data_IF_116997793192
#
_entry.id   IF_116997793192
#
_cell.length_a   1.000
_cell.length_b   1.000
_cell.length_c   1.000
_cell.angle_alpha   90.00
_cell.angle_beta   90.00
_cell.angle_gamma   90.00
#
_symmetry.space_group_name_H-M   'P 1'
#
loop_
_entity.id
_entity.type
_entity.pdbx_description
1 polymer ?
#
# COMPACT_ATOMS: atom_id res chain seq x y z
N UNK A 1 29.34 26.21 25.17
CA UNK A 1 28.27 26.28 24.18
C UNK A 1 27.98 24.84 23.24
N UNK A 2 27.00 23.90 24.04
CA UNK A 2 26.48 22.38 23.00
C UNK A 2 25.59 23.22 22.11
N UNK A 3 26.43 22.79 21.02
CA UNK A 3 25.71 22.92 19.77
C UNK A 3 24.25 21.44 19.61
N UNK A 4 23.54 21.79 19.92
CA UNK A 4 22.54 20.70 20.06
C UNK A 4 22.74 20.43 18.31
N UNK A 5 22.72 19.38 17.90
CA UNK A 5 22.55 18.48 16.53
C UNK A 5 20.66 18.27 16.32
N UNK A 6 20.23 19.50 15.40
CA UNK A 6 19.14 19.05 15.30
C UNK A 6 18.78 17.91 13.95
N UNK A 7 18.32 16.82 14.55
CA UNK A 7 18.35 15.41 13.94
C UNK A 7 16.97 15.78 12.62
N UNK A 8 17.72 16.40 11.48
CA UNK A 8 17.18 16.43 10.35
C UNK A 8 16.25 15.33 10.61
N UNK A 9 14.22 15.35 10.28
CA UNK A 9 14.04 14.51 10.16
C UNK A 9 14.07 13.67 8.43
N UNK A 10 14.19 12.42 8.70
CA UNK A 10 14.40 11.84 7.03
C UNK A 10 13.72 12.61 6.57
N UNK A 11 13.70 12.53 5.51
CA UNK A 11 12.85 12.60 4.21
C UNK A 11 12.06 11.06 3.77
N UNK A 12 10.69 11.47 3.51
CA UNK A 12 9.57 10.83 3.17
C UNK A 12 10.28 10.37 1.96
N UNK A 13 10.81 10.53 1.34
CA UNK A 13 11.67 10.77 -0.36
C UNK A 13 12.84 10.17 -0.02
N UNK A 14 13.63 9.73 1.01
CA UNK A 14 14.72 8.82 1.35
C UNK A 14 14.77 7.44 1.20
N UNK A 15 15.62 7.24 0.20
CA UNK A 15 15.73 5.65 0.27
C UNK A 15 16.43 4.86 1.20
N UNK A 16 16.90 4.36 2.15
CA UNK A 16 17.97 3.71 2.93
C UNK A 16 17.94 2.51 2.69
N UNK A 17 18.74 1.70 3.43
CA UNK A 17 18.64 0.01 3.67
C UNK A 17 17.64 -0.46 4.55
N UNK A 18 16.55 0.33 5.15
CA UNK A 18 15.59 -0.04 5.98
C UNK A 18 14.28 0.23 5.26
N UNK A 19 14.49 0.83 4.33
CA UNK A 19 13.31 1.17 3.09
C UNK A 19 13.17 0.13 2.45
N UNK A 20 14.45 -0.33 1.64
CA UNK A 20 14.57 -1.36 0.80
C UNK A 20 14.26 -2.60 1.50
N UNK A 21 14.67 -2.88 2.82
CA UNK A 21 14.14 -4.37 3.38
C UNK A 21 12.68 -3.68 3.46
N UNK A 22 11.58 -3.19 3.91
CA UNK A 22 10.47 -2.81 3.83
C UNK A 22 9.73 -2.97 2.50
N UNK A 23 10.17 -2.81 1.13
CA UNK A 23 10.17 -2.65 0.52
C UNK A 23 10.05 -4.38 -0.39
N UNK A 24 10.87 -4.95 0.06
CA UNK A 24 11.24 -6.65 -0.02
C UNK A 24 10.33 -7.13 0.79
N UNK A 25 10.03 -6.87 2.10
CA UNK A 25 9.23 -7.72 2.78
C UNK A 25 7.74 -7.39 2.38
N UNK A 26 7.18 -6.04 1.88
CA UNK A 26 5.87 -5.54 1.96
C UNK A 26 5.70 -6.14 0.75
N UNK A 27 6.63 -6.22 -0.58
CA UNK A 27 6.09 -7.04 -1.96
C UNK A 27 6.02 -8.77 -1.77
N UNK A 28 7.09 -9.04 -0.90
CA UNK A 28 7.19 -10.61 -0.54
C UNK A 28 5.37 -11.12 -0.04
N UNK A 29 4.91 -10.14 0.86
CA UNK A 29 3.66 -10.06 2.12
C UNK A 29 2.18 -10.27 0.61
N UNK A 30 2.54 -8.52 -0.20
CA UNK A 30 2.01 -8.71 -0.80
C UNK A 30 1.41 -9.64 -2.19
N UNK A 31 2.41 -10.09 -2.69
CA UNK A 31 2.80 -11.48 -3.90
C UNK A 31 2.30 -12.32 -3.34
N UNK A 32 2.60 -12.72 -2.14
CA UNK A 32 2.32 -14.57 -1.01
C UNK A 32 1.08 -14.25 -1.27
N UNK A 33 -0.02 -13.30 -0.71
CA UNK A 33 -0.99 -13.72 -0.22
C UNK A 33 -2.28 -12.73 -1.48
N UNK A 34 -1.79 -12.37 -2.32
CA UNK A 34 -2.55 -12.60 -3.59
C UNK A 34 -2.53 -14.03 -4.64
N UNK A 35 -1.26 -14.53 -4.39
CA UNK A 35 -1.09 -15.81 -4.75
C UNK A 35 -2.21 -17.10 -3.85
N UNK A 36 -2.55 -16.47 -2.67
CA UNK A 36 -2.92 -17.44 -1.91
C UNK A 36 -4.84 -16.98 -1.65
N UNK A 37 -5.24 -15.90 -2.83
CA UNK A 37 -6.39 -15.44 -2.98
C UNK A 37 -6.91 -15.38 -4.01
N UNK A 38 -5.78 -15.58 -5.13
CA UNK A 38 -6.60 -15.26 -6.17
C UNK A 38 -7.24 -16.13 -7.07
N UNK A 39 -7.64 -17.08 -6.38
CA UNK A 39 -8.85 -18.21 -6.96
C UNK A 39 -10.16 -17.63 -6.17
N UNK A 40 -10.22 -16.39 -5.84
CA UNK A 40 -11.70 -15.81 -5.77
C UNK A 40 -11.41 -14.76 -6.36
N UNK A 41 -12.24 -15.26 -7.96
CA UNK A 41 -12.86 -14.62 -9.14
C UNK A 41 -13.77 -13.80 -9.16
N UNK A 42 -14.03 -12.28 -9.90
CA UNK A 42 -14.98 -12.12 -9.84
C UNK A 42 -15.35 -12.18 -11.41
N UNK A 43 -16.79 -11.81 -11.64
CA UNK A 43 -16.98 -12.20 -13.17
C UNK A 43 -16.81 -10.81 -13.84
N UNK A 44 -15.79 -11.16 -14.85
CA UNK A 44 -15.26 -9.80 -15.68
C UNK A 44 -14.69 -10.10 -17.57
N UNK A 45 -14.92 -9.96 -17.90
CA UNK A 45 -14.06 -10.08 -19.13
C UNK A 45 -12.46 -10.27 -18.68
N UNK A 46 -11.65 -9.76 -17.61
CA UNK A 46 -10.14 -10.31 -17.26
C UNK A 46 -10.27 -11.15 -16.28
N UNK A 47 -11.54 -11.38 -15.95
CA UNK A 47 -11.57 -12.60 -14.36
C UNK A 47 -11.12 -11.81 -13.19
N UNK A 48 -11.22 -10.51 -13.07
CA UNK A 48 -10.57 -9.52 -11.83
C UNK A 48 -10.74 -10.74 -10.74
N UNK A 49 -9.60 -10.55 -9.54
CA UNK A 49 -9.93 -11.25 -8.78
C UNK A 49 -10.04 -10.23 -7.18
N UNK A 50 -10.81 -11.06 -6.44
CA UNK A 50 -10.90 -10.49 -5.48
C UNK A 50 -9.77 -10.33 -4.37
N UNK A 51 -9.23 -9.15 -3.70
CA UNK A 51 -8.30 -8.94 -3.58
C UNK A 51 -8.20 -8.14 -1.97
N UNK A 52 -8.14 -9.13 -0.80
CA UNK A 52 -7.83 -8.50 0.32
C UNK A 52 -6.34 -8.14 0.50
N UNK A 53 -5.26 -8.47 -0.65
CA UNK A 53 -4.40 -8.37 -0.12
C UNK A 53 -3.74 -6.86 -0.21
N UNK A 54 -4.62 -6.30 -1.41
CA UNK A 54 -4.66 -5.03 -1.49
C UNK A 54 -4.69 -3.91 -0.19
N UNK A 55 -4.55 -4.42 0.76
CA UNK A 55 -4.42 -3.35 1.85
C UNK A 55 -2.56 -3.50 2.63
N UNK A 56 -2.03 -4.32 1.62
CA UNK A 56 -0.64 -4.29 2.12
C UNK A 56 0.18 -3.64 1.38
N UNK A 57 -0.18 -2.85 0.37
CA UNK A 57 0.81 -1.83 -0.31
C UNK A 57 0.09 -0.96 0.36
N UNK A 58 -1.35 -0.63 0.67
CA UNK A 58 -2.12 0.62 1.39
C UNK A 58 -1.06 0.81 2.52
N UNK A 59 -0.94 -0.04 3.75
CA UNK A 59 -0.57 0.54 4.59
C UNK A 59 0.89 -0.17 4.86
N UNK A 60 1.59 -0.66 3.91
CA UNK A 60 2.97 -0.31 3.64
C UNK A 60 3.50 1.52 3.32
N UNK A 61 2.60 1.78 2.11
CA UNK A 61 2.93 3.26 1.88
C UNK A 61 1.83 4.05 2.70
N UNK A 62 1.59 4.25 3.76
CA UNK A 62 0.93 4.85 4.80
C UNK A 62 2.22 5.18 5.92
N UNK A 63 2.28 3.95 5.97
CA UNK A 63 3.20 3.61 7.38
C UNK A 63 4.92 4.63 7.27
N UNK A 64 5.22 3.74 5.82
CA UNK A 64 6.85 3.75 5.62
C UNK A 64 7.21 4.85 4.41
N UNK A 65 5.56 5.35 3.13
CA UNK A 65 6.14 6.73 2.93
C UNK A 65 5.62 5.98 1.43
N UNK A 66 5.89 6.94 0.66
CA UNK A 66 5.02 6.57 -0.95
C UNK A 66 5.94 5.87 -1.80
N UNK A 67 7.63 6.27 -1.61
CA UNK A 67 8.63 5.00 -2.54
C UNK A 67 8.17 3.64 -2.23
N UNK A 68 8.21 3.15 -0.70
CA UNK A 68 8.05 2.18 -0.25
C UNK A 68 6.66 1.34 -0.39
N UNK A 69 5.72 1.71 -0.80
CA UNK A 69 4.10 1.78 -1.13
C UNK A 69 4.18 1.09 -2.50
N UNK A 70 5.01 1.88 -3.62
CA UNK A 70 4.89 1.96 -4.91
C UNK A 70 5.46 0.89 -5.35
N UNK A 71 6.77 0.36 -4.60
CA UNK A 71 7.19 -0.65 -4.67
C UNK A 71 6.75 -1.92 -4.42
N UNK A 72 6.50 -2.17 -2.96
CA UNK A 72 5.21 -2.76 -2.36
C UNK A 72 4.37 -3.38 -3.34
N UNK A 73 3.49 -2.46 -3.78
CA UNK A 73 2.39 -2.74 -4.85
C UNK A 73 2.62 -3.26 -6.03
N UNK A 74 3.79 -2.61 -6.77
CA UNK A 74 3.89 -2.53 -8.27
C UNK A 74 5.18 -4.47 -7.91
N UNK A 75 5.78 -4.37 -7.22
CA UNK A 75 7.07 -4.98 -6.83
C UNK A 75 5.92 -6.95 -6.86
N UNK A 76 5.10 -5.98 -5.84
CA UNK A 76 4.42 -7.74 -4.73
C UNK A 76 3.63 -8.22 -6.17
N UNK A 77 2.72 -7.02 -6.94
CA UNK A 77 1.73 -7.55 -7.61
C UNK A 77 2.43 -8.42 -8.74
N UNK A 78 3.13 -7.54 -9.17
CA UNK A 78 4.41 -8.54 -10.22
C UNK A 78 4.64 -9.92 -9.74
N UNK A 79 5.65 -9.92 -8.78
CA UNK A 79 5.19 -11.45 -8.06
C UNK A 79 4.08 -12.40 -7.89
N UNK A 80 3.09 -11.89 -7.71
CA UNK A 80 1.96 -12.42 -7.27
C UNK A 80 1.13 -13.10 -8.57
N UNK A 81 1.56 -12.42 -9.52
CA UNK A 81 0.71 -12.57 -11.20
C UNK A 81 1.41 -13.77 -11.85
N UNK A 82 2.89 -13.49 -11.44
CA UNK A 82 4.54 -14.87 -11.63
C UNK A 82 3.86 -15.86 -10.99
N UNK A 83 3.81 -16.24 -10.11
CA UNK A 83 3.83 -17.00 -8.64
C UNK A 83 2.01 -17.97 -9.26
N UNK A 84 1.23 -16.88 -9.77
CA UNK A 84 -0.48 -16.83 -9.82
C UNK A 84 0.19 -17.69 -11.85
N UNK A 85 1.02 -17.60 -11.87
CA UNK A 85 1.24 -18.27 -13.62
C UNK A 85 0.21 -17.43 -14.47
N UNK A 86 -0.21 -16.47 -14.15
CA UNK A 86 -0.87 -15.30 -14.97
C UNK A 86 -0.28 -14.72 -16.14
N UNK A 87 0.97 -14.56 -15.76
CA UNK A 87 1.47 -13.66 -17.13
C UNK A 87 2.29 -12.52 -16.35
N UNK A 88 2.77 -11.38 -17.14
CA UNK A 88 3.38 -10.17 -16.54
C UNK A 88 2.40 -8.93 -17.79
N UNK A 89 1.67 -8.20 -16.78
CA UNK A 89 0.80 -7.33 -17.01
C UNK A 89 1.24 -5.98 -16.06
N UNK A 90 2.22 -5.35 -16.72
CA UNK A 90 3.11 -4.03 -16.70
C UNK A 90 2.22 -3.03 -15.80
N UNK A 91 1.20 -2.99 -16.72
CA UNK A 91 0.12 -1.41 -16.42
C UNK A 91 -0.86 -2.14 -14.92
N UNK A 92 -0.76 -3.01 -15.01
CA UNK A 92 -1.05 -3.44 -13.27
C UNK A 92 -0.64 -3.53 -12.60
N UNK A 93 0.94 -3.29 -12.37
CA UNK A 93 2.21 -3.45 -11.66
C UNK A 93 2.05 -1.87 -11.17
N UNK A 94 1.98 -1.25 -12.78
CA UNK A 94 2.39 0.31 -12.36
C UNK A 94 1.19 0.84 -11.01
N UNK A 95 -0.13 0.32 -11.59
CA UNK A 95 -1.70 0.54 -11.34
C UNK A 95 -1.67 0.47 -9.67
N UNK A 96 -1.26 -0.75 -9.48
CA UNK A 96 -0.90 -1.14 -8.30
C UNK A 96 -0.15 -0.26 -7.21
N UNK A 97 1.55 -0.43 -7.73
CA UNK A 97 2.63 0.69 -7.39
C UNK A 97 1.30 2.10 -6.91
N UNK A 98 0.54 2.58 -8.07
CA UNK A 98 0.08 3.82 -7.51
C UNK A 98 -0.60 3.60 -6.29
N UNK A 99 -1.44 2.41 -5.98
CA UNK A 99 -1.99 2.42 -4.82
C UNK A 99 -1.19 2.63 -3.51
N UNK A 100 -0.50 1.87 -3.61
CA UNK A 100 0.07 2.09 -2.74
C UNK A 100 1.32 3.56 -2.38
N UNK A 101 2.13 4.14 -4.02
CA UNK A 101 2.52 5.78 -3.55
C UNK A 101 1.17 6.79 -2.86
N UNK A 102 0.27 6.17 -3.35
CA UNK A 102 -0.95 7.84 -2.93
C UNK A 102 -1.12 7.41 -1.43
N UNK A 103 -1.53 5.92 -0.49
CA UNK A 103 -1.40 5.68 0.57
C UNK A 103 0.01 6.26 1.18
N UNK A 104 0.77 5.92 0.59
CA UNK A 104 2.49 6.64 1.35
C UNK A 104 2.18 8.30 1.44
N UNK A 105 1.40 8.96 0.88
CA UNK A 105 1.63 10.55 0.79
C UNK A 105 1.08 10.68 2.08
N UNK A 106 0.12 10.05 2.73
CA UNK A 106 -0.02 10.30 4.32
C UNK A 106 0.63 10.80 5.09
N UNK A 107 2.47 10.39 4.41
CA UNK A 107 3.07 10.39 5.66
C UNK A 107 3.68 12.16 5.10
N UNK A 108 3.49 12.39 4.35
CA UNK A 108 3.92 14.39 3.76
C UNK A 108 3.88 15.04 5.08
N UNK A 109 5.23 15.88 5.11
CA UNK A 109 5.20 17.16 6.52
C UNK A 109 3.80 17.59 6.57
N UNK A 110 3.13 18.28 5.96
CA UNK A 110 1.78 18.93 5.58
C UNK A 110 0.97 18.29 6.46
N UNK A 111 1.11 16.98 6.37
CA UNK A 111 -0.02 16.31 7.40
C UNK A 111 0.38 16.22 8.40
N UNK A 112 1.30 16.51 9.10
CA UNK A 112 2.54 16.28 10.17
C UNK A 112 1.63 14.33 10.96
N UNK A 113 1.33 13.65 9.99
CA UNK A 113 1.16 11.81 10.70
C UNK A 113 2.47 10.99 11.00
N UNK A 114 3.67 11.31 10.12
CA UNK A 114 5.11 10.58 10.11
C UNK A 114 4.87 9.09 10.74
N UNK A 115 3.81 8.61 9.82
CA UNK A 115 3.43 6.87 10.43
C UNK A 115 2.96 6.75 11.81
N UNK A 116 2.14 8.21 12.60
CA UNK A 116 2.08 7.70 13.23
C UNK A 116 0.38 8.02 13.83
N UNK A 117 -0.44 6.78 13.65
CA UNK A 117 -1.79 6.83 13.89
C UNK A 117 -2.51 6.18 15.10
N UNK A 118 -2.11 7.33 16.20
CA UNK A 118 -3.01 7.85 17.28
C UNK A 118 -3.84 8.32 17.38
N UNK A 119 -4.68 8.73 16.36
CA UNK A 119 -5.63 9.63 16.37
C UNK A 119 -6.05 9.63 14.90
N UNK A 120 -8.15 9.33 14.97
CA UNK A 120 -9.04 9.52 13.96
C UNK A 120 -8.58 10.25 12.76
N UNK A 121 -8.26 11.19 12.93
CA UNK A 121 -8.19 12.10 11.93
C UNK A 121 -6.54 11.97 10.78
N UNK A 122 -5.86 10.96 11.36
CA UNK A 122 -4.09 10.46 10.86
C UNK A 122 -4.64 9.04 10.24
N UNK A 123 -5.64 8.43 10.97
CA UNK A 123 -6.65 7.09 10.16
C UNK A 123 -6.98 7.85 8.85
N UNK A 124 -7.74 8.35 8.90
CA UNK A 124 -9.08 9.26 7.96
C UNK A 124 -8.42 9.49 6.85
N UNK A 125 -7.08 10.38 6.99
CA UNK A 125 -5.89 11.15 5.70
C UNK A 125 -5.48 9.80 5.30
N UNK A 126 -5.25 8.81 5.89
CA UNK A 126 -4.49 7.47 4.73
C UNK A 126 -5.69 6.76 4.30
N UNK A 127 -6.88 6.72 4.47
CA UNK A 127 -7.69 6.23 3.84
C UNK A 127 -8.21 6.94 2.49
N UNK A 128 -8.52 8.16 2.82
CA UNK A 128 -9.03 8.92 1.97
C UNK A 128 -7.81 9.10 0.90
N UNK A 129 -6.43 9.04 0.57
CA UNK A 129 -5.44 8.76 -0.23
C UNK A 129 -5.17 7.56 -0.37
N UNK A 130 -5.19 6.29 0.40
CA UNK A 130 -5.55 5.05 -0.33
C UNK A 130 -6.51 5.33 -0.80
N UNK A 131 -7.99 5.72 -0.58
CA UNK A 131 -9.04 5.09 -1.65
C UNK A 131 -8.91 5.86 -2.86
N UNK A 132 -8.37 7.17 -2.79
CA UNK A 132 -8.04 8.22 -4.09
C UNK A 132 -6.97 7.23 -5.09
N UNK A 133 -5.70 6.30 -4.13
CA UNK A 133 -4.41 5.94 -4.50
C UNK A 133 -5.49 4.29 -5.36
N UNK A 134 -6.15 3.62 -4.93
CA UNK A 134 -7.30 2.39 -5.24
C UNK A 134 -8.04 2.96 -6.82
N UNK A 135 -8.82 4.05 -6.65
CA UNK A 135 -9.16 4.46 -7.89
C UNK A 135 -8.57 4.83 -9.23
N UNK A 136 -7.20 5.27 -8.68
CA UNK A 136 -6.64 6.24 -9.97
C UNK A 136 -5.94 4.93 -10.32
N UNK A 137 -4.92 4.15 -9.53
CA UNK A 137 -4.26 3.32 -10.18
C UNK A 137 -5.28 1.86 -10.36
N UNK A 138 -6.50 1.43 -10.24
CA UNK A 138 -7.34 0.75 -10.78
C UNK A 138 -7.39 0.93 -12.20
N UNK A 139 -8.11 2.13 -12.44
CA UNK A 139 -8.11 3.08 -13.79
C UNK A 139 -6.97 3.28 -14.86
N UNK A 140 -6.38 3.69 -14.36
CA UNK A 140 -4.78 3.19 -14.94
C UNK A 140 -4.68 2.14 -15.70
N UNK A 141 -4.63 0.79 -14.52
CA UNK A 141 -4.33 -0.46 -14.87
C UNK A 141 -5.51 -0.63 -16.26
N UNK A 142 -6.76 -0.56 -15.98
CA UNK A 142 -7.59 -0.83 -16.52
C UNK A 142 -8.11 -0.47 -18.03
N UNK A 143 -8.14 0.68 -18.32
CA UNK A 143 -8.36 1.87 -19.04
C UNK A 143 -6.96 1.49 -20.19
N UNK A 144 -5.73 1.51 -19.85
CA UNK A 144 -4.31 1.01 -20.03
C UNK A 144 -4.63 -0.38 -20.60
N UNK A 145 -5.49 -1.49 -20.61
CA UNK A 145 -5.82 -2.40 -21.45
C UNK A 145 -6.32 -2.60 -22.84
N UNK A 146 -6.60 -1.24 -22.85
CA UNK A 146 -7.41 -0.75 -23.86
C UNK A 146 -6.45 -0.83 -25.01
N UNK A 147 -5.16 -0.69 -24.67
CA UNK A 147 -3.65 -0.17 -25.21
C UNK A 147 -2.88 -1.90 -25.79
N UNK A 148 -3.16 -2.62 -24.48
CA UNK A 148 -2.31 -3.53 -24.25
C UNK A 148 -2.92 -4.74 -24.15
N UNK A 149 -4.29 -5.01 -23.96
CA UNK A 149 -5.00 -6.12 -24.39
C UNK A 149 -5.84 -6.23 -25.10
N UNK A 150 -5.64 -4.91 -25.89
CA UNK A 150 -6.84 -4.49 -27.53
C UNK A 150 -8.13 -4.50 -26.72
N UNK A 151 -8.50 -4.51 -25.57
CA UNK A 151 -9.57 -4.24 -25.48
C UNK A 151 -10.67 -2.87 -25.39
N UNK A 152 -11.98 -2.82 -25.66
CA UNK A 152 -12.73 -1.88 -25.75
C UNK A 152 -13.17 -1.43 -24.41
N UNK A 153 -13.83 0.24 -24.68
CA UNK A 153 -13.84 1.02 -23.37
C UNK A 153 -14.98 0.03 -22.39
N UNK A 154 -15.52 -0.37 -22.88
CA UNK A 154 -16.94 -1.60 -22.10
C UNK A 154 -16.06 -2.70 -21.17
N UNK A 155 -15.41 -3.24 -21.82
CA UNK A 155 -14.50 -4.20 -21.98
C UNK A 155 -13.42 -3.45 -20.26
N UNK A 156 -12.76 -2.59 -20.80
CA UNK A 156 -11.82 -1.98 -19.33
C UNK A 156 -13.03 -1.20 -18.43
N UNK A 157 -13.72 -0.75 -18.31
CA UNK A 157 -14.87 -0.73 -17.73
C UNK A 157 -15.04 -1.82 -16.80
N UNK A 158 -15.56 -2.65 -17.62
CA UNK A 158 -15.84 -4.28 -16.54
C UNK A 158 -14.83 -4.66 -15.81
N UNK A 159 -13.45 -4.18 -16.04
CA UNK A 159 -12.28 -4.53 -15.15
C UNK A 159 -12.28 -3.58 -14.02
N UNK A 160 -12.24 -2.55 -14.37
CA UNK A 160 -12.41 -1.58 -13.65
C UNK A 160 -13.21 -1.56 -12.20
N UNK A 161 -14.82 -1.58 -12.86
CA UNK A 161 -15.55 -1.55 -11.43
C UNK A 161 -15.47 -2.57 -10.30
N UNK A 162 -15.79 -3.73 -10.72
CA UNK A 162 -15.45 -5.05 -9.99
C UNK A 162 -13.80 -5.00 -8.74
N UNK A 163 -13.02 -4.17 -9.70
CA UNK A 163 -11.26 -4.48 -8.80
C UNK A 163 -11.17 -2.86 -8.00
N UNK A 164 -11.82 -2.40 -8.55
CA UNK A 164 -11.89 -0.74 -7.73
C UNK A 164 -12.71 -1.21 -6.42
N UNK A 165 -14.18 -1.57 -6.98
CA UNK A 165 -15.20 -2.00 -5.81
C UNK A 165 -14.92 -2.78 -4.57
N UNK A 166 -14.34 -4.18 -5.11
CA UNK A 166 -13.28 -4.75 -4.67
C UNK A 166 -12.10 -4.09 -3.41
N UNK A 167 -11.21 -3.91 -4.04
CA UNK A 167 -10.24 -3.20 -3.25
C UNK A 167 -10.25 -1.60 -2.22
N UNK A 168 -11.40 -1.06 -2.74
CA UNK A 168 -11.64 -0.10 -1.74
C UNK A 168 -12.31 -0.79 -0.32
N UNK A 169 -13.16 -1.53 -0.40
CA UNK A 169 -14.17 -2.47 0.38
C UNK A 169 -12.86 -2.69 1.22
N UNK A 170 -11.79 -3.61 1.30
CA UNK A 170 -11.05 -4.24 1.71
C UNK A 170 -10.00 -3.12 2.29
N UNK A 171 -9.93 -1.95 1.08
CA UNK A 171 -8.80 -1.29 1.78
C UNK A 171 -9.39 -0.44 2.88
N UNK A 172 -10.63 -0.12 2.96
CA UNK A 172 -11.67 0.62 4.20
C UNK A 172 -11.75 0.03 5.31
N UNK A 173 -12.01 -1.41 5.56
CA UNK A 173 -12.26 -2.10 6.08
C UNK A 173 -10.94 -2.39 7.19
N UNK A 174 -9.47 -2.75 6.35
CA UNK A 174 -8.48 -3.72 6.95
C UNK A 174 -7.75 -2.23 7.12
N UNK A 175 -7.76 -1.73 6.16
CA UNK A 175 -6.16 -0.43 6.63
C UNK A 175 -6.51 -0.16 8.31
N UNK A 176 -7.57 0.52 8.56
CA UNK A 176 -7.64 1.14 9.80
C UNK A 176 -7.24 0.13 11.02
N UNK A 177 -7.33 -0.94 11.08
CA UNK A 177 -7.20 -2.36 11.56
C UNK A 177 -5.89 -2.41 11.71
N UNK A 178 -4.71 -2.38 10.72
CA UNK A 178 -3.57 -2.56 10.70
C UNK A 178 -2.66 -1.52 11.04
N UNK A 179 -3.64 -0.26 10.75
CA UNK A 179 -2.84 1.01 11.43
C UNK A 179 -2.97 1.09 12.91
N UNK A 180 -4.16 0.65 13.32
CA UNK A 180 -4.25 1.15 14.83
C UNK A 180 -4.00 -0.37 15.64
N UNK A 181 -3.91 -1.57 14.87
CA UNK A 181 -2.62 -2.64 15.80
C UNK A 181 -0.86 -2.35 15.20
N UNK A 182 -0.79 -1.68 14.44
CA UNK A 182 0.77 -1.16 14.22
C UNK A 182 1.25 -0.16 15.45
N UNK A 183 0.24 1.14 15.36
CA UNK A 183 0.81 2.20 16.64
C UNK A 183 0.50 1.40 17.69
N UNK A 184 -0.28 0.38 18.56
CA UNK A 184 -0.28 -0.45 19.77
C UNK A 184 1.36 -1.28 19.75
N UNK A 185 1.58 -1.76 18.61
CA UNK A 185 2.83 -2.28 18.58
C UNK A 185 3.82 -1.34 19.20
N UNK A 186 4.30 -0.30 17.97
CA UNK A 186 4.69 0.49 18.06
C UNK A 186 5.10 1.27 19.70
N UNK A 187 3.86 1.76 20.33
CA UNK A 187 3.90 2.60 21.81
C UNK A 187 4.13 1.45 22.88
N UNK A 188 3.75 0.31 22.85
CA UNK A 188 4.45 -1.11 23.87
C UNK A 188 5.54 -0.98 23.86
N UNK A 189 6.32 -1.25 22.86
CA UNK A 189 8.01 -0.72 22.27
C UNK A 189 8.87 0.20 23.39
N UNK A 190 8.17 1.72 22.96
CA UNK A 190 8.36 3.04 23.65
C UNK A 190 8.09 2.98 25.06
N UNK A 191 7.25 2.13 25.63
CA UNK A 191 6.89 2.14 27.19
C UNK A 191 8.20 0.97 27.61
N UNK A 192 8.35 -0.15 27.03
CA UNK A 192 9.58 -0.94 27.68
C UNK A 192 10.81 -0.70 27.65
N UNK A 193 10.84 0.20 27.05
CA UNK A 193 12.59 0.46 26.52
C UNK A 193 12.60 1.85 27.62
N UNK A 194 11.85 2.76 28.03
CA UNK A 194 11.53 3.85 29.13
C UNK A 194 11.88 2.76 30.14
N UNK A 195 11.61 1.87 30.30
CA UNK A 195 11.66 1.46 31.97
C UNK A 195 12.72 0.35 32.52
N UNK A 196 13.56 0.18 31.08
CA UNK A 196 14.74 0.10 31.33
C UNK A 196 15.74 1.01 31.72
N UNK A 197 15.58 1.97 31.44
CA UNK A 197 16.47 3.22 31.62
C UNK A 197 16.12 3.40 33.05
N UNK A 198 15.26 3.05 34.13
CA UNK A 198 15.25 3.78 35.30
C UNK A 198 15.47 2.43 36.41
N UNK A 199 15.90 1.52 35.85
CA UNK A 199 16.22 0.74 36.82
C UNK A 199 17.90 0.68 37.01
N UNK A 200 18.24 1.07 36.13
CA UNK A 200 20.09 1.40 35.64
C UNK A 200 20.42 2.38 36.66
#
# INVERSE_FOLDING_TARGET
MSATQERSRPSIWAVGVRQVVYMALGAALYGGLSYLTNFLQLPSVGNVSIRPAIVIPLFFGAVFGPVVGLITGGLGNFLGDLISGYGVYLNWDIGNGLIGFFAGLASLSLFNIFGRYSNPRAITIAEVLGAVGVVVGIAFAAYTDIWFSKLNFAGATSEFIPAAVSDLIFGIILLPILLVAYNAAVGRRGMAAGDGERVA
#
